data_IF_385423119843
#
_entry.id   IF_385423119843
#
_cell.length_a   1.000
_cell.length_b   1.000
_cell.length_c   1.000
_cell.angle_alpha   90.00
_cell.angle_beta   90.00
_cell.angle_gamma   90.00
#
_symmetry.space_group_name_H-M   'P 1'
#
loop_
_entity.id
_entity.type
_entity.pdbx_description
1 polymer ?
#
# COMPACT_ATOMS: atom_id res chain seq x y z
N UNK A 1 -28.22 68.01 17.26
CA UNK A 1 -27.72 67.17 18.14
C UNK A 1 -27.78 65.63 17.15
N UNK A 2 -26.74 65.73 16.57
CA UNK A 2 -25.40 65.76 16.53
C UNK A 2 -24.54 64.76 16.92
N UNK A 3 -24.32 63.27 17.17
CA UNK A 3 -23.49 62.13 16.91
C UNK A 3 -24.00 61.21 16.62
N UNK A 4 -22.79 60.26 15.67
CA UNK A 4 -21.57 60.51 15.22
C UNK A 4 -21.36 59.41 14.52
N UNK A 5 -21.56 59.48 13.26
CA UNK A 5 -21.04 57.98 12.14
C UNK A 5 -19.79 57.85 12.01
N UNK A 6 -19.05 57.01 13.04
CA UNK A 6 -17.50 56.67 12.42
C UNK A 6 -17.51 55.71 11.48
N UNK A 7 -16.75 57.10 10.47
CA UNK A 7 -15.79 56.30 9.33
C UNK A 7 -14.75 55.65 9.35
N UNK A 8 -15.31 54.39 8.20
CA UNK A 8 -14.19 53.31 8.28
C UNK A 8 -13.33 53.37 6.66
N UNK A 9 -12.74 54.63 6.98
CA UNK A 9 -12.08 55.09 5.76
C UNK A 9 -11.01 53.90 5.53
N UNK A 10 -11.21 53.20 4.14
CA UNK A 10 -10.58 52.30 2.91
C UNK A 10 -9.22 53.18 2.21
N UNK A 11 -8.17 53.35 2.79
CA UNK A 11 -7.04 53.90 1.71
C UNK A 11 -6.66 53.19 0.62
N UNK A 12 -6.16 53.93 -0.35
CA UNK A 12 -6.42 53.18 -2.05
C UNK A 12 -5.01 52.46 -2.20
N UNK A 13 -5.26 51.32 -3.16
CA UNK A 13 -4.19 50.61 -3.87
C UNK A 13 -3.76 52.27 -4.76
N UNK A 14 -2.51 51.76 -4.63
CA UNK A 14 -1.88 51.97 -5.78
C UNK A 14 0.19 51.66 -6.00
N UNK A 15 0.47 51.47 -7.27
CA UNK A 15 1.49 50.53 -7.57
C UNK A 15 2.61 51.34 -7.78
N UNK A 16 3.82 50.81 -7.60
CA UNK A 16 5.10 51.29 -8.18
C UNK A 16 6.03 50.08 -8.38
N UNK A 17 5.88 49.43 -9.69
CA UNK A 17 6.73 48.66 -10.37
C UNK A 17 8.24 48.77 -10.92
N UNK A 18 9.20 48.19 -10.63
CA UNK A 18 10.54 48.40 -11.20
C UNK A 18 11.50 48.84 -11.24
N UNK A 19 12.91 48.18 -10.90
CA UNK A 19 13.96 47.85 -11.79
C UNK A 19 14.99 47.03 -10.87
N UNK A 20 14.64 45.48 -11.21
CA UNK A 20 15.90 44.73 -11.48
C UNK A 20 16.91 44.26 -10.90
N UNK A 21 17.73 43.16 -10.53
CA UNK A 21 17.25 41.76 -10.81
C UNK A 21 18.58 41.06 -10.30
N UNK A 22 18.53 39.52 -10.49
CA UNK A 22 17.86 38.59 -10.56
C UNK A 22 18.06 37.55 -9.69
N UNK A 23 17.27 36.73 -9.43
CA UNK A 23 17.18 35.60 -8.70
C UNK A 23 16.65 34.48 -10.14
N UNK A 24 17.52 33.46 -9.79
CA UNK A 24 17.85 32.92 -11.24
C UNK A 24 16.24 31.75 -11.17
N UNK A 25 15.66 31.80 -12.54
CA UNK A 25 14.32 31.22 -13.00
C UNK A 25 15.20 29.49 -13.40
N UNK A 26 14.17 28.35 -13.11
CA UNK A 26 13.84 27.42 -13.58
C UNK A 26 12.79 26.93 -13.61
N UNK A 27 11.95 26.90 -14.69
CA UNK A 27 10.70 26.56 -14.85
C UNK A 27 11.34 24.54 -14.89
N UNK A 28 10.06 23.29 -14.55
CA UNK A 28 9.24 23.13 -15.50
C UNK A 28 8.10 22.40 -15.23
N UNK A 29 7.02 22.47 -15.05
CA UNK A 29 5.74 21.42 -15.26
C UNK A 29 5.50 20.54 -16.07
N UNK A 30 5.21 19.25 -15.24
CA UNK A 30 4.95 17.77 -15.95
C UNK A 30 5.99 17.19 -15.58
N UNK A 31 5.56 15.71 -15.08
CA UNK A 31 4.70 14.79 -15.95
C UNK A 31 4.76 13.55 -15.08
N UNK A 32 3.72 12.65 -15.18
CA UNK A 32 4.07 11.21 -15.11
C UNK A 32 4.16 10.91 -16.16
N UNK A 33 5.61 9.76 -16.22
CA UNK A 33 6.18 8.93 -16.87
C UNK A 33 6.90 7.96 -16.46
N UNK A 34 6.42 6.97 -16.04
CA UNK A 34 7.37 5.61 -16.05
C UNK A 34 8.59 5.71 -17.56
N UNK A 35 9.80 5.46 -17.01
CA UNK A 35 10.66 5.19 -17.60
C UNK A 35 11.95 5.17 -17.30
N UNK A 36 12.69 4.42 -17.48
CA UNK A 36 14.14 3.34 -16.58
C UNK A 36 15.18 4.76 -17.50
N UNK A 37 16.15 4.45 -16.09
CA UNK A 37 18.25 4.50 -16.78
C UNK A 37 18.49 4.20 -15.40
N UNK A 38 19.06 2.49 -15.60
CA UNK A 38 20.58 2.00 -16.26
C UNK A 38 21.85 2.81 -15.69
N UNK A 39 22.77 1.89 -15.36
CA UNK A 39 23.92 1.53 -14.81
C UNK A 39 24.93 2.94 -13.94
N UNK A 40 25.52 2.46 -13.47
CA UNK A 40 26.80 1.76 -13.28
C UNK A 40 27.53 1.48 -12.13
N UNK A 41 28.20 0.07 -12.25
CA UNK A 41 29.24 -0.12 -11.22
C UNK A 41 29.37 -0.83 -10.38
N UNK A 42 29.65 -1.91 -10.22
CA UNK A 42 30.05 -3.14 -9.58
C UNK A 42 30.26 -4.49 -10.54
N UNK A 43 31.04 -4.72 -11.02
CA UNK A 43 31.67 -5.48 -11.87
C UNK A 43 32.40 -6.47 -11.36
N UNK A 44 32.04 -7.47 -10.60
CA UNK A 44 32.28 -8.71 -10.40
C UNK A 44 32.12 -9.78 -10.96
N UNK A 45 33.44 -10.53 -11.80
CA UNK A 45 32.75 -11.33 -12.98
C UNK A 45 32.29 -12.53 -11.89
N UNK A 46 30.74 -12.88 -11.60
CA UNK A 46 30.06 -14.49 -11.21
C UNK A 46 30.68 -14.57 -12.24
N UNK A 47 31.17 -15.94 -12.61
CA UNK A 47 31.11 -16.92 -13.19
C UNK A 47 29.47 -17.68 -13.59
N UNK A 48 29.51 -17.38 -14.87
CA UNK A 48 27.92 -17.71 -15.66
C UNK A 48 27.84 -18.61 -14.92
N UNK A 49 26.09 -18.62 -14.03
CA UNK A 49 25.66 -19.31 -13.69
C UNK A 49 24.48 -19.37 -14.41
N UNK A 50 24.53 -20.32 -15.54
CA UNK A 50 23.61 -20.83 -16.34
C UNK A 50 22.22 -20.53 -16.26
N UNK A 51 21.53 -19.45 -16.49
CA UNK A 51 20.01 -18.99 -16.01
C UNK A 51 19.63 -19.91 -15.69
N UNK A 52 19.10 -20.60 -14.46
CA UNK A 52 18.03 -21.86 -14.75
C UNK A 52 16.71 -21.81 -14.64
N UNK A 53 16.56 -22.54 -15.85
CA UNK A 53 15.47 -21.97 -16.81
C UNK A 53 14.24 -22.09 -15.73
N UNK A 54 13.28 -20.73 -16.29
CA UNK A 54 12.49 -20.58 -15.61
C UNK A 54 11.68 -21.53 -14.99
N UNK A 55 11.01 -21.63 -13.58
CA UNK A 55 10.21 -23.15 -13.01
C UNK A 55 9.00 -22.65 -12.84
N UNK A 56 8.02 -22.71 -13.50
CA UNK A 56 6.67 -22.43 -13.37
C UNK A 56 6.54 -22.36 -12.17
N UNK A 57 6.27 -23.57 -11.03
CA UNK A 57 5.82 -23.89 -10.13
C UNK A 57 6.63 -22.88 -9.08
N UNK A 58 8.01 -22.76 -8.58
CA UNK A 58 8.41 -21.88 -8.13
C UNK A 58 7.83 -20.65 -7.99
N UNK A 59 7.88 -19.63 -9.63
CA UNK A 59 7.54 -18.75 -9.39
C UNK A 59 5.73 -18.37 -9.12
N UNK A 60 5.15 -19.51 -9.07
CA UNK A 60 3.79 -19.46 -8.91
C UNK A 60 3.98 -19.35 -7.03
N UNK A 61 4.41 -19.92 -6.45
CA UNK A 61 5.13 -19.69 -4.96
C UNK A 61 5.25 -18.78 -4.53
N UNK A 62 6.44 -17.91 -4.93
CA UNK A 62 6.97 -16.79 -4.73
C UNK A 62 5.58 -15.24 -4.99
N UNK A 63 4.94 -15.58 -6.31
CA UNK A 63 4.09 -14.63 -6.65
C UNK A 63 2.47 -14.96 -5.37
N UNK A 64 2.24 -16.26 -4.80
CA UNK A 64 1.72 -16.54 -3.54
C UNK A 64 1.90 -15.82 -2.52
N UNK A 65 3.33 -15.73 -2.20
CA UNK A 65 3.88 -15.18 -1.07
C UNK A 65 3.99 -13.62 -1.49
N UNK A 66 4.04 -13.06 -2.15
CA UNK A 66 4.24 -11.83 -2.33
C UNK A 66 2.53 -11.09 -2.39
N UNK A 67 1.75 -11.74 -2.64
CA UNK A 67 0.17 -11.51 -2.19
C UNK A 67 0.39 -11.79 -1.01
N UNK A 68 0.34 -13.08 -0.54
CA UNK A 68 -0.10 -12.58 1.42
C UNK A 68 0.34 -11.85 2.27
N UNK A 69 1.89 -11.53 1.90
CA UNK A 69 2.96 -10.27 2.18
C UNK A 69 2.11 -9.07 2.04
N UNK A 70 1.32 -8.60 1.47
CA UNK A 70 0.92 -7.30 0.51
C UNK A 70 -0.24 -7.44 1.22
N UNK A 71 -1.19 -8.37 2.09
CA UNK A 71 -2.27 -8.38 2.29
C UNK A 71 -1.95 -8.63 4.34
N UNK A 72 -0.85 -7.87 5.00
CA UNK A 72 -0.14 -8.31 5.91
C UNK A 72 -0.50 -9.51 6.47
N UNK A 73 -0.57 -10.34 5.96
CA UNK A 73 -0.20 -12.11 6.58
C UNK A 73 1.10 -12.34 7.65
N UNK A 74 2.03 -11.41 7.47
CA UNK A 74 3.13 -11.55 8.72
C UNK A 74 2.36 -11.15 10.07
N UNK A 75 1.34 -9.61 10.09
CA UNK A 75 0.17 -9.72 11.68
C UNK A 75 -0.54 -10.49 11.69
N UNK A 76 -1.29 -11.43 10.79
CA UNK A 76 -2.94 -11.90 10.82
C UNK A 76 -2.65 -13.39 10.44
N UNK A 77 -1.45 -13.92 10.05
CA UNK A 77 -1.44 -15.39 9.92
C UNK A 77 0.11 -15.83 9.23
N UNK A 78 1.11 -15.44 10.98
CA UNK A 78 2.58 -15.17 10.91
C UNK A 78 3.21 -16.94 10.30
N UNK A 79 2.40 -17.95 11.24
CA UNK A 79 2.93 -19.25 11.68
C UNK A 79 2.76 -19.71 10.00
N UNK A 80 1.42 -19.82 9.33
CA UNK A 80 1.32 -20.03 8.09
C UNK A 80 2.40 -19.46 7.38
N UNK A 81 2.41 -18.04 6.94
CA UNK A 81 3.41 -17.34 6.16
C UNK A 81 4.88 -17.76 6.41
N UNK A 82 5.39 -17.91 7.66
CA UNK A 82 6.50 -19.01 7.93
C UNK A 82 6.44 -19.99 7.42
N UNK A 83 5.51 -21.67 7.69
CA UNK A 83 5.76 -22.38 6.87
C UNK A 83 5.76 -22.34 5.31
N UNK A 84 4.97 -21.30 4.59
CA UNK A 84 5.07 -20.89 3.01
C UNK A 84 6.27 -20.40 2.78
N UNK A 85 7.02 -19.76 3.17
CA UNK A 85 8.61 -19.67 3.49
C UNK A 85 9.53 -20.92 3.28
N UNK A 86 9.35 -21.32 3.98
CA UNK A 86 10.26 -22.86 4.34
C UNK A 86 10.13 -23.62 3.07
N UNK A 87 9.07 -24.36 2.85
CA UNK A 87 8.41 -24.86 2.04
C UNK A 87 8.90 -24.49 0.83
N UNK A 88 8.92 -23.02 0.39
CA UNK A 88 9.63 -22.54 -0.82
C UNK A 88 11.14 -22.56 -0.45
N UNK A 89 11.79 -22.40 0.47
CA UNK A 89 13.27 -22.69 0.52
C UNK A 89 13.94 -23.78 0.68
N UNK A 90 12.68 -25.35 0.90
CA UNK A 90 12.51 -26.11 0.38
C UNK A 90 12.82 -26.41 -1.04
N UNK A 91 11.67 -26.16 -1.61
CA UNK A 91 11.16 -26.47 -2.81
C UNK A 91 12.81 -25.79 -4.03
N UNK A 92 13.29 -24.81 -3.64
CA UNK A 92 14.34 -24.29 -3.95
C UNK A 92 15.78 -25.06 -4.01
N UNK A 93 15.91 -26.13 -2.84
CA UNK A 93 16.85 -26.65 -2.65
C UNK A 93 16.56 -27.99 -3.66
N UNK A 94 15.34 -28.29 -3.51
CA UNK A 94 15.33 -29.96 -4.02
C UNK A 94 15.66 -29.65 -5.88
N UNK A 95 14.91 -28.71 -6.20
CA UNK A 95 15.11 -27.93 -7.32
C UNK A 95 16.78 -28.49 -7.93
N UNK A 96 17.63 -27.72 -7.33
CA UNK A 96 18.90 -27.51 -7.67
C UNK A 96 19.70 -28.89 -7.20
N UNK A 97 19.06 -29.49 -6.50
CA UNK A 97 19.49 -31.14 -6.16
C UNK A 97 19.03 -31.79 -7.50
N UNK A 98 18.46 -31.33 -8.49
CA UNK A 98 17.40 -31.93 -9.38
C UNK A 98 16.66 -33.06 -9.25
N UNK A 99 16.16 -32.73 -8.16
CA UNK A 99 14.75 -33.60 -7.47
C UNK A 99 13.73 -32.60 -7.84
N UNK A 100 13.14 -32.79 -9.22
CA UNK A 100 12.01 -31.79 -9.75
C UNK A 100 10.87 -32.52 -9.14
N UNK A 101 10.58 -33.54 -9.03
CA UNK A 101 9.04 -33.94 -8.45
C UNK A 101 8.73 -33.54 -6.96
N UNK A 102 9.71 -33.68 -5.91
CA UNK A 102 10.05 -33.13 -4.63
C UNK A 102 9.75 -31.69 -4.85
N UNK A 103 10.70 -31.15 -5.53
CA UNK A 103 10.54 -29.74 -5.47
C UNK A 103 9.20 -29.34 -6.15
N UNK A 104 8.25 -29.45 -6.82
CA UNK A 104 7.02 -29.20 -7.56
C UNK A 104 6.19 -29.46 -6.26
N UNK A 105 5.99 -30.65 -5.69
CA UNK A 105 5.16 -30.59 -4.85
C UNK A 105 5.47 -29.77 -3.04
N UNK A 106 6.82 -29.46 -2.91
CA UNK A 106 7.10 -28.58 -2.07
C UNK A 106 6.56 -26.79 -2.33
N UNK A 107 6.42 -27.13 -3.75
CA UNK A 107 6.08 -25.35 -4.22
C UNK A 107 5.18 -25.05 -4.55
N UNK A 108 4.50 -26.41 -4.88
CA UNK A 108 2.72 -26.08 -4.41
C UNK A 108 2.39 -26.39 -3.41
N UNK A 109 2.91 -27.02 -2.28
CA UNK A 109 2.81 -26.86 -0.86
C UNK A 109 2.93 -25.55 -0.35
N UNK A 110 4.12 -24.37 -0.55
CA UNK A 110 4.22 -23.39 -0.76
C UNK A 110 3.38 -22.38 -1.20
N UNK A 111 2.75 -22.22 -2.00
CA UNK A 111 1.85 -21.46 -2.78
C UNK A 111 0.15 -21.72 -1.73
N UNK A 112 -0.09 -23.11 -1.69
CA UNK A 112 -1.13 -22.92 -0.44
C UNK A 112 -1.26 -22.19 0.56
N UNK A 113 0.01 -22.49 1.07
CA UNK A 113 -0.01 -21.85 2.52
C UNK A 113 -0.30 -20.63 2.32
N UNK A 114 0.54 -20.19 1.30
CA UNK A 114 0.28 -18.64 1.32
C UNK A 114 -0.90 -18.35 0.67
N UNK A 115 -1.49 -18.91 -0.33
CA UNK A 115 -2.88 -18.64 -0.36
C UNK A 115 -3.74 -18.53 0.81
N UNK A 116 -3.57 -19.69 1.85
CA UNK A 116 -4.16 -19.87 3.03
C UNK A 116 -3.62 -18.59 3.99
N UNK A 117 -2.98 -17.56 4.20
CA UNK A 117 -2.15 -16.96 4.93
C UNK A 117 -3.02 -16.16 4.24
N UNK A 118 -2.92 -15.55 2.96
CA UNK A 118 -3.75 -14.45 2.63
C UNK A 118 -4.86 -14.45 2.50
N UNK A 119 -5.81 -15.43 2.42
CA UNK A 119 -7.48 -15.70 2.99
C UNK A 119 -7.37 -15.23 4.37
N UNK A 120 -7.19 -15.77 5.49
CA UNK A 120 -6.79 -15.14 6.60
C UNK A 120 -7.13 -13.71 7.49
N UNK A 121 -5.67 -13.14 6.30
CA UNK A 121 -5.61 -11.80 6.80
C UNK A 121 -6.60 -11.05 5.95
N UNK A 122 -6.72 -11.46 4.94
CA UNK A 122 -8.32 -10.59 3.98
C UNK A 122 -9.68 -10.98 4.89
N UNK A 123 -9.33 -11.75 5.71
CA UNK A 123 -10.83 -12.40 6.54
C UNK A 123 -10.54 -11.09 7.98
N UNK A 124 -9.43 -10.79 8.35
CA UNK A 124 -9.07 -10.55 9.73
C UNK A 124 -9.35 -8.59 9.22
N UNK A 125 -9.20 -8.25 8.12
CA UNK A 125 -9.07 -7.30 6.94
C UNK A 125 -11.15 -6.76 7.30
N UNK A 126 -11.58 -7.49 6.90
CA UNK A 126 -13.16 -7.46 6.59
C UNK A 126 -13.69 -7.81 8.11
N UNK A 127 -13.58 -8.86 8.98
CA UNK A 127 -13.84 -8.60 10.46
C UNK A 127 -13.75 -7.50 10.77
N UNK A 128 -12.72 -6.87 10.73
CA UNK A 128 -12.23 -5.46 11.25
C UNK A 128 -13.09 -3.96 10.91
N UNK A 129 -13.42 -4.45 9.64
CA UNK A 129 -14.15 -3.25 8.97
C UNK A 129 -16.14 -3.31 9.80
N UNK A 130 -16.47 -4.67 9.75
CA UNK A 130 -17.58 -4.78 10.16
C UNK A 130 -17.54 -4.82 11.51
N UNK A 131 -16.74 -4.78 12.20
CA UNK A 131 -16.92 -4.06 13.79
C UNK A 131 -16.88 -2.19 13.57
N UNK A 132 -15.94 -1.87 12.49
CA UNK A 132 -16.37 -0.15 13.05
C UNK A 132 -17.49 0.05 12.34
N UNK A 133 -18.43 -0.43 11.80
CA UNK A 133 -19.40 0.23 10.58
C UNK A 133 -20.26 -0.15 11.63
N UNK A 134 -20.66 -1.41 12.42
CA UNK A 134 -21.39 -2.01 13.35
C UNK A 134 -21.32 -0.95 15.16
N UNK A 135 -20.07 -0.09 15.03
CA UNK A 135 -20.18 0.52 15.87
C UNK A 135 -20.62 1.95 15.67
N UNK A 136 -20.37 2.49 14.06
CA UNK A 136 -20.81 3.60 13.46
C UNK A 136 -22.09 3.91 13.63
N UNK A 137 -22.93 2.70 13.17
CA UNK A 137 -24.50 2.36 13.25
C UNK A 137 -25.05 2.37 14.71
N UNK A 138 -24.02 2.18 15.23
CA UNK A 138 -24.93 2.11 16.97
C UNK A 138 -25.09 3.85 17.07
N UNK A 139 -23.83 4.49 17.14
CA UNK A 139 -23.59 5.84 17.38
C UNK A 139 -24.44 6.58 16.37
N UNK A 140 -24.76 6.46 15.59
CA UNK A 140 -25.92 7.08 14.46
C UNK A 140 -27.31 6.89 15.32
N UNK A 141 -27.40 5.71 15.54
CA UNK A 141 -29.00 5.47 16.54
C UNK A 141 -29.25 6.05 17.91
N UNK A 142 -27.74 6.69 18.35
CA UNK A 142 -28.01 6.79 19.69
C UNK A 142 -28.07 8.73 19.18
N UNK A 143 -27.31 8.98 18.71
CA UNK A 143 -27.71 10.36 18.09
C UNK A 143 -29.14 10.94 17.71
N UNK A 144 -29.81 9.70 16.64
CA UNK A 144 -31.01 9.94 16.56
C UNK A 144 -32.05 9.71 18.10
N UNK A 145 -32.24 9.02 18.49
CA UNK A 145 -32.51 8.77 19.65
C UNK A 145 -32.56 10.23 20.46
N UNK A 146 -31.40 10.45 20.16
CA UNK A 146 -31.35 12.16 21.40
C UNK A 146 -32.23 13.26 20.73
N UNK A 147 -32.27 13.42 19.45
CA UNK A 147 -32.99 13.99 19.01
C UNK A 147 -34.34 14.07 18.41
N UNK A 148 -34.99 13.56 19.20
CA UNK A 148 -36.69 12.69 18.63
C UNK A 148 -37.48 14.23 18.94
N UNK A 149 -37.47 15.21 19.38
CA UNK A 149 -38.22 16.26 20.34
C UNK A 149 -37.56 17.61 20.52
N UNK A 150 -36.77 17.97 19.30
CA UNK A 150 -36.23 19.59 18.77
C UNK A 150 -37.21 20.38 18.01
N UNK A 151 -38.55 19.80 17.43
CA UNK A 151 -39.09 19.88 16.40
C UNK A 151 -40.47 19.78 16.36
N UNK A 152 -41.15 19.14 17.46
CA UNK A 152 -42.79 19.31 17.03
C UNK A 152 -43.19 20.26 18.45
N UNK A 153 -42.91 21.52 17.89
CA UNK A 153 -44.13 22.75 18.15
C UNK A 153 -45.64 22.59 17.89
N UNK A 154 -46.36 22.14 18.62
CA UNK A 154 -48.50 22.37 17.74
C UNK A 154 -48.22 24.00 17.36
#
# INVERSE_FOLDING_TARGET
MTASFAQFAFPPQQPTSRTAAPVALSRVIGLTFLFATLALAAASPRAAEKPLPPNPEIAAAEAALARAESADAQQYAADVLLRARSALGQAQAKWAERRKPDAVALAQLAAAEADYAYARSREAAVQSDLRLRRAEIRELRMKLDMEPDAGVRP
#
